data_IF_028524503540
#
_entry.id   IF_028524503540
#
_cell.length_a   1.000
_cell.length_b   1.000
_cell.length_c   1.000
_cell.angle_alpha   90.00
_cell.angle_beta   90.00
_cell.angle_gamma   90.00
#
_symmetry.space_group_name_H-M   'P 1'
#
loop_
_entity.id
_entity.type
_entity.pdbx_description
1 polymer ?
#
# COMPACT_ATOMS: atom_id res chain seq x y z
N UNK A 1 -24.49 -1.17 11.00
CA UNK A 1 -23.48 -0.57 10.03
C UNK A 1 -23.52 -0.49 8.94
N UNK A 2 -23.87 -1.72 8.40
CA UNK A 2 -24.22 -2.19 6.86
C UNK A 2 -24.68 -0.68 6.18
N UNK A 3 -26.17 -0.99 6.68
CA UNK A 3 -26.96 0.40 6.04
C UNK A 3 -26.49 1.84 6.10
N UNK A 4 -25.30 1.94 6.49
CA UNK A 4 -24.74 3.56 6.14
C UNK A 4 -24.04 3.22 4.96
N UNK A 5 -23.29 2.28 5.03
CA UNK A 5 -22.50 1.73 3.72
C UNK A 5 -23.70 1.89 2.51
N UNK A 6 -25.01 1.20 2.52
CA UNK A 6 -25.60 0.78 1.52
C UNK A 6 -26.27 2.43 1.04
N UNK A 7 -26.63 3.01 2.33
CA UNK A 7 -27.04 4.38 1.89
C UNK A 7 -26.12 5.64 1.28
N UNK A 8 -24.70 4.87 1.63
CA UNK A 8 -23.45 5.78 0.68
C UNK A 8 -23.62 6.10 -0.40
N UNK A 9 -23.23 4.39 -0.91
CA UNK A 9 -23.24 3.31 -1.97
C UNK A 9 -24.25 3.94 -2.67
N UNK A 10 -25.59 4.51 -2.49
CA UNK A 10 -26.95 4.63 -3.28
C UNK A 10 -26.80 6.54 -3.58
N UNK A 11 -25.55 7.22 -2.58
CA UNK A 11 -25.35 8.46 -3.44
C UNK A 11 -25.84 9.39 -2.05
N UNK A 12 -26.51 8.63 -0.73
CA UNK A 12 -26.23 9.34 -0.05
C UNK A 12 -25.11 10.07 0.62
N UNK A 13 -25.30 11.85 0.73
CA UNK A 13 -24.42 12.85 1.00
C UNK A 13 -24.16 12.98 2.51
N UNK A 14 -25.19 12.50 3.43
CA UNK A 14 -24.93 12.25 4.80
C UNK A 14 -24.20 10.71 5.36
N UNK A 15 -24.83 9.72 4.70
CA UNK A 15 -24.05 8.61 4.98
C UNK A 15 -22.55 8.94 4.16
N UNK A 16 -22.62 9.34 3.11
CA UNK A 16 -21.03 9.29 2.54
C UNK A 16 -20.27 10.24 3.59
N UNK A 17 -20.34 11.00 4.02
CA UNK A 17 -19.86 12.06 4.85
C UNK A 17 -19.51 11.44 6.24
N UNK A 18 -19.90 11.00 6.82
CA UNK A 18 -19.91 9.80 8.00
C UNK A 18 -19.01 8.96 7.61
N UNK A 19 -18.82 8.14 6.73
CA UNK A 19 -18.38 7.38 6.43
C UNK A 19 -16.72 8.14 6.39
N UNK A 20 -16.55 9.40 5.33
CA UNK A 20 -15.19 9.67 5.39
C UNK A 20 -14.96 10.23 6.42
N UNK A 21 -15.62 10.77 7.37
CA UNK A 21 -14.75 11.19 8.62
C UNK A 21 -14.29 9.97 9.61
N UNK A 22 -15.14 9.05 9.54
CA UNK A 22 -14.77 7.50 10.20
C UNK A 22 -13.60 7.14 9.76
N UNK A 23 -13.31 7.45 8.66
CA UNK A 23 -12.22 6.77 7.68
C UNK A 23 -11.07 8.13 7.36
N UNK A 24 -11.26 8.96 8.06
CA UNK A 24 -10.22 10.41 7.69
C UNK A 24 -9.40 9.74 8.44
N UNK A 25 -9.36 10.11 9.81
CA UNK A 25 -7.41 9.33 10.62
C UNK A 25 -7.03 8.64 10.39
N UNK A 26 -7.85 7.11 9.63
CA UNK A 26 -6.96 6.50 9.08
C UNK A 26 -5.73 6.31 7.72
N UNK A 27 -7.03 6.97 6.40
CA UNK A 27 -6.12 8.00 5.64
C UNK A 27 -5.33 8.91 5.74
N UNK A 28 -5.03 9.79 6.55
CA UNK A 28 -4.32 10.63 7.11
C UNK A 28 -2.99 9.97 7.28
N UNK A 29 -3.41 8.93 8.51
CA UNK A 29 -2.01 8.06 9.19
C UNK A 29 -1.35 7.72 7.77
N UNK A 30 -1.80 6.70 6.55
CA UNK A 30 -1.55 6.15 5.62
C UNK A 30 -0.78 6.81 4.54
N UNK A 31 -1.23 8.08 4.30
CA UNK A 31 -0.62 9.30 3.20
C UNK A 31 0.61 9.69 3.90
N UNK A 32 0.81 10.01 5.32
CA UNK A 32 1.78 10.63 5.73
C UNK A 32 2.95 9.32 6.13
N UNK A 33 2.51 8.47 6.47
CA UNK A 33 3.43 7.22 6.76
C UNK A 33 4.23 6.76 5.09
N UNK A 34 3.29 6.89 3.54
CA UNK A 34 4.11 7.13 2.58
C UNK A 34 5.31 8.05 2.11
N UNK A 35 4.40 9.31 2.73
CA UNK A 35 5.06 10.57 2.10
C UNK A 35 6.49 10.41 2.87
N UNK A 36 6.81 9.90 4.37
CA UNK A 36 8.27 10.05 4.68
C UNK A 36 8.89 8.72 4.04
N UNK A 37 8.11 7.67 3.73
CA UNK A 37 9.08 6.67 3.10
C UNK A 37 9.91 6.99 1.61
N UNK A 38 8.60 7.81 1.20
CA UNK A 38 9.17 8.08 -0.57
C UNK A 38 9.60 9.32 -0.99
N UNK A 39 9.55 10.22 -0.47
CA UNK A 39 9.97 11.94 0.03
C UNK A 39 8.78 12.20 -1.16
N UNK A 40 7.39 11.91 -0.91
CA UNK A 40 6.41 12.46 -1.52
C UNK A 40 5.53 13.78 -0.57
N UNK A 41 4.44 14.52 -1.43
CA UNK A 41 3.63 15.40 -0.43
C UNK A 41 2.60 14.34 -0.14
N UNK A 42 2.25 14.67 1.48
CA UNK A 42 1.44 14.08 2.23
C UNK A 42 -0.11 14.54 1.96
N UNK A 43 -0.37 15.86 1.47
CA UNK A 43 -1.74 16.18 1.68
C UNK A 43 -1.89 15.54 0.03
N UNK A 44 -0.86 15.76 -0.64
CA UNK A 44 -1.40 14.87 -2.36
C UNK A 44 -1.52 13.42 -2.36
N UNK A 45 -1.06 12.76 -1.46
CA UNK A 45 -0.90 11.08 -1.33
C UNK A 45 -2.55 11.00 -0.69
N UNK A 46 -2.92 11.77 0.06
CA UNK A 46 -4.12 11.52 1.04
C UNK A 46 -5.26 11.98 -0.21
N UNK A 47 -5.39 13.01 -1.12
CA UNK A 47 -6.21 12.94 -2.12
C UNK A 47 -6.53 11.77 -3.21
N UNK A 48 -5.36 11.66 -3.43
CA UNK A 48 -5.20 10.19 -4.18
C UNK A 48 -6.17 8.90 -3.57
N UNK A 49 -5.73 8.85 -1.99
CA UNK A 49 -6.25 7.99 -1.15
C UNK A 49 -8.10 8.10 -1.28
N UNK A 50 -8.31 9.49 -1.22
CA UNK A 50 -9.55 10.04 -1.16
C UNK A 50 -10.38 9.21 -2.55
N UNK A 51 -9.55 9.67 -3.48
CA UNK A 51 -9.93 9.58 -4.98
C UNK A 51 -10.32 7.84 -5.23
N UNK A 52 -9.55 7.09 -4.58
CA UNK A 52 -9.79 5.78 -4.85
C UNK A 52 -10.63 5.51 -3.95
N UNK A 53 -11.12 5.59 -2.84
CA UNK A 53 -12.13 5.64 -1.71
C UNK A 53 -13.22 6.00 -2.46
N UNK A 54 -13.45 6.80 -2.44
CA UNK A 54 -14.81 7.50 -3.30
C UNK A 54 -15.44 6.84 -4.57
N UNK A 55 -14.24 6.75 -5.71
CA UNK A 55 -14.54 5.64 -7.03
C UNK A 55 -14.97 4.26 -6.70
N UNK A 56 -14.65 3.87 -5.02
CA UNK A 56 -14.65 2.44 -4.64
C UNK A 56 -15.84 2.31 -4.30
N UNK A 57 -16.92 3.29 -3.64
CA UNK A 57 -18.11 3.65 -2.96
C UNK A 57 -18.94 2.75 -3.49
N UNK A 58 -19.60 3.74 -4.89
CA UNK A 58 -21.28 2.95 -5.68
C UNK A 58 -20.23 1.60 -6.00
N UNK A 59 -19.14 0.98 -6.62
CA UNK A 59 -18.96 -0.38 -6.37
C UNK A 59 -19.25 -1.46 -5.05
N UNK A 60 -19.24 -0.50 -4.16
CA UNK A 60 -18.83 -1.13 -2.46
C UNK A 60 -20.29 -2.60 -2.39
N UNK A 61 -19.77 -3.84 -2.53
CA UNK A 61 -20.54 -4.41 -2.18
C UNK A 61 -20.71 -5.03 -0.24
N UNK A 62 -21.75 -4.90 0.02
CA UNK A 62 -21.73 -4.76 1.97
C UNK A 62 -21.95 -6.49 2.08
N UNK A 63 -22.76 -7.21 1.30
CA UNK A 63 -22.16 -8.57 1.71
C UNK A 63 -20.92 -9.31 1.89
N UNK A 64 -19.99 -8.53 1.16
CA UNK A 64 -18.40 -9.49 1.06
C UNK A 64 -17.81 -9.04 1.95
N UNK A 65 -17.40 -9.53 3.19
CA UNK A 65 -15.94 -9.20 3.80
C UNK A 65 -16.74 -7.82 4.57
N UNK A 66 -15.50 -7.30 5.04
CA UNK A 66 -15.50 -5.92 5.53
C UNK A 66 -15.32 -4.68 3.81
N UNK A 67 -17.00 -4.26 4.61
CA UNK A 67 -16.65 -2.81 3.77
C UNK A 67 -15.79 -1.77 3.54
N UNK A 68 -15.50 -1.53 4.98
CA UNK A 68 -13.96 -0.49 5.49
C UNK A 68 -12.69 -1.50 4.96
N UNK A 69 -12.66 -2.65 5.40
CA UNK A 69 -11.11 -3.03 4.38
C UNK A 69 -11.24 -2.72 2.85
N UNK A 70 -12.13 -2.93 2.08
CA UNK A 70 -12.92 -2.39 1.24
C UNK A 70 -12.51 -1.08 0.30
N UNK A 71 -12.67 -0.04 1.12
CA UNK A 71 -12.76 0.72 0.59
C UNK A 71 -11.10 1.39 1.25
N UNK A 72 -10.31 1.05 2.32
CA UNK A 72 -9.05 1.11 2.75
C UNK A 72 -8.38 0.37 2.15
N UNK A 73 -8.49 -0.60 1.05
CA UNK A 73 -7.53 -1.00 0.08
C UNK A 73 -7.60 -0.44 -1.23
N UNK A 74 -8.96 0.26 -1.70
CA UNK A 74 -8.92 1.20 -2.69
C UNK A 74 -7.96 2.46 -2.79
N UNK A 75 -8.17 3.19 -1.70
CA UNK A 75 -7.41 4.46 -0.94
C UNK A 75 -6.16 3.82 -1.15
N UNK A 76 -5.81 2.82 -0.72
CA UNK A 76 -3.89 2.42 -0.60
C UNK A 76 -3.72 2.12 -1.87
N UNK A 77 -4.64 1.59 -2.92
CA UNK A 77 -4.30 1.37 -4.26
C UNK A 77 -3.82 2.57 -5.25
N UNK A 78 -4.65 3.64 -4.95
CA UNK A 78 -4.87 4.94 -5.79
C UNK A 78 -3.46 5.61 -4.87
N UNK A 79 -3.14 5.46 -4.24
CA UNK A 79 -2.11 5.88 -3.29
C UNK A 79 -0.94 5.61 -3.95
N UNK A 80 -0.73 4.39 -3.82
CA UNK A 80 0.82 4.01 -4.19
C UNK A 80 0.98 4.06 -5.42
N UNK A 81 -0.25 4.07 -6.37
CA UNK A 81 -0.28 4.29 -7.86
C UNK A 81 0.25 5.77 -8.26
N UNK A 82 -0.40 6.58 -7.33
CA UNK A 82 -0.12 7.74 -7.60
C UNK A 82 1.55 8.14 -6.94
N UNK A 83 2.19 7.76 -5.95
CA UNK A 83 3.89 6.94 -5.87
C UNK A 83 4.57 6.63 -6.83
N UNK A 84 4.08 5.78 -7.34
CA UNK A 84 4.67 5.05 -8.73
C UNK A 84 4.39 5.80 -9.69
N UNK A 85 3.85 6.65 -10.25
CA UNK A 85 3.76 7.29 -10.99
C UNK A 85 4.32 8.79 -10.91
N UNK A 86 4.71 9.30 -9.66
CA UNK A 86 5.61 10.42 -9.33
C UNK A 86 6.92 9.67 -9.56
N UNK A 87 7.73 8.50 -8.80
CA UNK A 87 8.75 8.25 -9.27
C UNK A 87 9.17 7.87 -10.62
N UNK A 88 8.28 7.41 -11.35
CA UNK A 88 8.68 7.08 -12.74
C UNK A 88 9.10 8.70 -13.60
N UNK A 89 7.92 9.78 -12.76
CA UNK A 89 8.45 10.85 -12.98
C UNK A 89 9.48 11.60 -13.00
N UNK A 90 10.20 11.14 -11.88
CA UNK A 90 11.32 12.04 -11.22
C UNK A 90 12.54 11.32 -12.28
N UNK A 91 12.13 9.71 -11.94
CA UNK A 91 13.50 8.99 -12.82
C UNK A 91 13.73 9.77 -14.34
N UNK A 92 11.95 9.71 -14.97
CA UNK A 92 12.52 10.31 -16.23
C UNK A 92 13.23 12.23 -16.62
N UNK A 93 13.15 12.94 -15.45
CA UNK A 93 13.36 14.02 -14.98
C UNK A 93 14.82 13.91 -15.02
N UNK A 94 15.34 12.51 -14.50
CA UNK A 94 16.87 12.68 -13.93
C UNK A 94 17.45 12.09 -14.85
N UNK A 95 17.25 11.59 -16.19
CA UNK A 95 17.72 11.38 -17.14
C UNK A 95 18.52 12.93 -17.53
N UNK A 96 17.94 13.52 -17.31
CA UNK A 96 18.26 15.29 -17.33
C UNK A 96 19.42 15.38 -16.09
N UNK A 97 19.29 15.01 -15.20
CA UNK A 97 19.93 15.83 -14.01
C UNK A 97 21.07 15.04 -13.41
N UNK A 98 22.16 15.68 -13.26
CA UNK A 98 23.56 14.98 -12.66
C UNK A 98 23.06 14.94 -11.41
N UNK A 99 23.54 13.59 -10.42
CA UNK A 99 23.59 13.64 -8.89
C UNK A 99 23.61 14.70 -7.90
N UNK A 100 23.19 14.51 -6.91
CA UNK A 100 22.97 14.87 -5.33
C UNK A 100 23.37 13.90 -4.36
N UNK A 101 24.72 14.15 -3.49
CA UNK A 101 24.79 13.11 -2.46
C UNK A 101 24.29 12.35 -1.69
N UNK A 102 24.86 11.01 -1.59
CA UNK A 102 23.76 10.15 -0.02
C UNK A 102 24.24 10.76 1.08
N UNK A 103 22.91 11.12 1.86
CA UNK A 103 23.06 11.07 2.96
C UNK A 103 23.27 10.32 3.97
N UNK A 104 24.24 10.22 5.12
CA UNK A 104 24.72 9.30 6.03
C UNK A 104 23.36 8.58 6.63
N UNK A 105 23.79 7.04 6.89
CA UNK A 105 22.77 6.60 7.20
C UNK A 105 22.87 6.57 8.71
N UNK A 106 21.37 6.82 9.58
CA UNK A 106 21.55 6.67 11.33
C UNK A 106 21.77 5.14 11.69
N UNK A 107 22.05 4.91 12.74
CA UNK A 107 22.16 3.78 13.33
C UNK A 107 21.00 3.01 13.71
N UNK A 108 19.85 3.67 14.39
CA UNK A 108 18.99 3.01 14.08
C UNK A 108 18.39 1.98 12.65
N UNK A 109 18.68 3.07 11.92
CA UNK A 109 17.87 2.53 10.56
C UNK A 109 19.18 1.18 10.14
N UNK A 110 19.97 1.67 10.48
CA UNK A 110 21.22 0.46 10.26
C UNK A 110 20.64 -0.74 10.54
N UNK A 111 20.53 -1.07 11.78
CA UNK A 111 19.74 -1.86 13.01
C UNK A 111 18.22 -2.38 12.04
N UNK A 112 17.60 -1.53 11.94
CA UNK A 112 16.53 -1.88 11.08
C UNK A 112 16.73 -2.44 9.61
N UNK A 113 17.58 -2.27 8.86
CA UNK A 113 18.00 -2.68 7.85
C UNK A 113 18.63 -4.14 7.99
N UNK A 114 19.48 -4.33 8.91
CA UNK A 114 19.98 -5.33 9.04
C UNK A 114 19.14 -6.93 9.05
N UNK A 115 18.28 -6.42 10.20
CA UNK A 115 17.11 -7.15 10.70
C UNK A 115 16.23 -7.34 9.33
N UNK A 116 15.98 -6.48 8.42
CA UNK A 116 15.17 -6.64 7.15
C UNK A 116 16.08 -7.37 6.60
N UNK A 117 17.52 -7.40 5.90
CA UNK A 117 18.15 -8.29 5.59
C UNK A 117 18.51 -9.95 5.74
N UNK A 118 17.96 -10.24 7.26
CA UNK A 118 18.14 -11.48 7.38
C UNK A 118 16.91 -12.29 7.42
N UNK A 119 15.79 -11.26 7.57
CA UNK A 119 14.65 -12.13 7.40
C UNK A 119 14.51 -12.46 5.92
N UNK A 120 14.30 -11.46 5.01
CA UNK A 120 14.04 -11.49 3.36
C UNK A 120 15.11 -12.82 3.00
N UNK A 121 16.58 -12.71 3.42
CA UNK A 121 17.38 -13.98 3.51
C UNK A 121 16.74 -15.38 3.46
N UNK A 122 15.86 -15.70 4.40
CA UNK A 122 15.53 -16.59 4.62
C UNK A 122 14.08 -17.65 3.46
N UNK A 123 13.59 -15.81 2.89
CA UNK A 123 12.47 -16.31 1.92
C UNK A 123 13.18 -16.92 0.52
N UNK A 124 12.28 -17.90 0.10
CA UNK A 124 12.24 -18.26 -1.83
C UNK A 124 12.48 -17.44 -2.35
N UNK A 125 12.93 -17.43 -3.31
CA UNK A 125 13.58 -16.35 -4.33
C UNK A 125 12.36 -15.72 -5.15
N UNK A 126 11.01 -16.80 -5.61
CA UNK A 126 9.72 -16.09 -5.62
C UNK A 126 8.98 -15.45 -4.45
N UNK A 127 9.17 -15.77 -2.89
CA UNK A 127 8.77 -14.57 -2.39
C UNK A 127 9.71 -13.68 -1.87
N UNK A 128 11.07 -13.60 -2.27
CA UNK A 128 11.64 -12.20 -2.75
C UNK A 128 10.97 -11.37 -3.34
N UNK A 129 11.35 -11.89 -4.62
CA UNK A 129 10.10 -11.09 -5.54
C UNK A 129 9.11 -10.51 -5.10
N UNK A 130 7.81 -11.29 -4.95
CA UNK A 130 6.33 -11.15 -4.67
C UNK A 130 6.33 -9.78 -3.40
N UNK A 131 7.38 -9.74 -2.36
CA UNK A 131 8.07 -8.85 -1.30
C UNK A 131 8.07 -7.73 -1.93
N UNK A 132 9.29 -7.83 -2.53
CA UNK A 132 9.74 -6.62 -3.32
C UNK A 132 8.46 -5.40 -4.28
N UNK A 133 8.19 -6.49 -5.23
CA UNK A 133 6.88 -6.08 -5.96
C UNK A 133 5.67 -5.25 -4.73
N UNK A 134 5.38 -5.69 -3.81
CA UNK A 134 4.39 -5.55 -2.92
C UNK A 134 5.24 -4.19 -2.26
N UNK A 135 6.34 -3.91 -2.01
CA UNK A 135 7.00 -2.98 -1.28
C UNK A 135 7.06 -2.11 -2.05
N UNK A 136 6.98 -2.19 -2.98
CA UNK A 136 7.32 -1.18 -4.63
C UNK A 136 6.03 -0.67 -5.08
N UNK A 137 4.86 -1.33 -3.84
CA UNK A 137 3.60 -0.42 -4.04
C UNK A 137 2.62 -1.53 -4.99
N UNK A 138 3.00 -2.51 -5.77
CA UNK A 138 2.12 -3.30 -6.45
C UNK A 138 1.15 -4.16 -6.07
N UNK A 139 -0.23 -3.90 -6.95
CA UNK A 139 -0.92 -4.56 -5.90
C UNK A 139 -0.49 -6.27 -6.84
N UNK A 140 -1.41 -7.18 -5.65
CA UNK A 140 -1.51 -8.87 -5.78
C UNK A 140 -1.70 -8.80 -7.30
N UNK A 141 -2.87 -8.42 -8.18
CA UNK A 141 -2.73 -8.86 -9.21
C UNK A 141 -1.50 -8.15 -10.43
N UNK A 142 -1.30 -6.73 -10.33
CA UNK A 142 -0.05 -6.22 -11.04
C UNK A 142 1.34 -7.12 -10.68
N UNK A 143 1.44 -7.92 -9.41
CA UNK A 143 2.88 -8.47 -9.13
C UNK A 143 2.27 -9.84 -9.94
N UNK A 144 1.71 -10.31 -9.36
CA UNK A 144 1.13 -11.44 -10.60
C UNK A 144 1.07 -11.26 -11.96
N UNK A 145 0.38 -10.46 -12.77
CA UNK A 145 0.93 -10.24 -14.18
C UNK A 145 2.35 -10.07 -14.12
N UNK A 146 3.37 -9.67 -13.28
CA UNK A 146 4.55 -8.95 -13.64
C UNK A 146 5.61 -10.26 -13.34
N UNK A 147 4.89 -10.84 -12.64
CA UNK A 147 5.42 -12.49 -12.38
C UNK A 147 5.13 -13.69 -13.20
N UNK A 148 3.88 -13.26 -14.15
CA UNK A 148 3.95 -14.78 -14.94
C UNK A 148 2.82 -15.26 -13.91
N UNK A 149 2.05 -14.93 -13.27
CA UNK A 149 1.36 -15.93 -11.98
C UNK A 149 0.19 -15.19 -11.40
N UNK A 150 -1.25 -15.68 -10.92
CA UNK A 150 -2.69 -15.27 -10.62
C UNK A 150 -2.22 -14.61 -9.31
N UNK A 151 -3.69 -13.59 -9.30
CA UNK A 151 -3.36 -13.25 -7.93
C UNK A 151 -3.96 -13.35 -6.40
N UNK A 152 -4.06 -15.01 -7.24
CA UNK A 152 -4.56 -16.13 -5.74
C UNK A 152 -3.23 -17.00 -5.86
N UNK A 153 -1.86 -17.26 -6.09
CA UNK A 153 -1.07 -17.46 -6.51
C UNK A 153 0.10 -16.17 -5.22
N UNK A 154 -0.26 -15.24 -5.76
CA UNK A 154 0.57 -14.32 -4.87
C UNK A 154 0.21 -14.20 -3.42
N UNK A 155 -1.29 -14.48 -3.13
CA UNK A 155 -1.94 -14.08 -1.86
C UNK A 155 -1.65 -15.65 -1.05
N UNK A 156 -1.22 -16.44 -1.74
CA UNK A 156 -0.65 -17.98 -1.42
C UNK A 156 0.28 -17.66 -0.51
N UNK A 157 1.76 -17.11 -2.08
CA UNK A 157 3.10 -16.78 -0.95
C UNK A 157 3.33 -15.51 -0.07
N UNK A 158 2.14 -14.43 0.19
CA UNK A 158 2.11 -13.12 1.25
C UNK A 158 1.62 -14.31 2.18
N UNK A 159 0.39 -15.22 2.47
CA UNK A 159 0.63 -16.50 3.76
C UNK A 159 1.46 -16.88 4.21
N UNK A 160 2.37 -17.27 3.31
CA UNK A 160 3.68 -18.18 3.26
C UNK A 160 4.83 -17.52 3.89
N UNK A 161 4.64 -15.79 3.51
CA UNK A 161 5.79 -14.78 4.13
C UNK A 161 5.47 -14.85 5.62
N UNK A 162 4.40 -14.55 5.67
CA UNK A 162 3.50 -13.94 6.92
C UNK A 162 4.15 -15.25 8.01
N UNK A 163 3.58 -16.01 7.59
CA UNK A 163 3.89 -17.49 8.84
C UNK A 163 5.78 -17.47 9.23
N UNK A 164 6.45 -17.29 7.88
CA UNK A 164 8.20 -17.23 7.82
C UNK A 164 8.18 -16.23 8.87
N UNK A 165 7.66 -14.55 8.88
CA UNK A 165 7.78 -13.58 9.77
C UNK A 165 7.31 -13.96 10.72
N UNK A 166 6.30 -14.52 11.53
CA UNK A 166 5.84 -15.00 12.77
C UNK A 166 6.86 -15.87 13.34
N UNK A 167 7.31 -16.45 12.42
CA UNK A 167 7.91 -17.81 12.95
C UNK A 167 9.77 -17.29 13.63
N UNK A 168 10.04 -16.51 12.46
CA UNK A 168 11.47 -15.30 12.55
C UNK A 168 11.23 -14.84 14.23
N UNK A 169 10.41 -13.99 14.32
CA UNK A 169 10.03 -12.93 15.16
C UNK A 169 9.82 -13.51 16.56
N UNK A 170 8.87 -14.55 16.16
CA UNK A 170 9.12 -15.60 17.73
C UNK A 170 10.38 -16.38 18.22
N UNK A 171 11.43 -16.15 17.15
CA UNK A 171 12.58 -17.13 17.63
C UNK A 171 13.40 -16.01 17.97
N UNK A 172 13.26 -14.47 18.09
CA UNK A 172 14.34 -13.71 18.36
C UNK A 172 13.47 -12.99 20.14
#
# INVERSE_FOLDING_TARGET
MNLSYERARAGDAQATRAITDALRPRLAKMAAYYARCTGEDADDLLQEAWVGLLEALPALDVQIGSPEQYLIQHARWRLLDAVRRARVRRCAQLEDAEALPAATPDRSAALAAACVAEFTGRLKPAQRAILNLLIDGLTWREAGAALGCTSANIAYHVRQIRREYLAWAGAQ
#
